data_IF_895257486977
#
_entry.id   IF_895257486977
#
_cell.length_a   1.000
_cell.length_b   1.000
_cell.length_c   1.000
_cell.angle_alpha   90.00
_cell.angle_beta   90.00
_cell.angle_gamma   90.00
#
_symmetry.space_group_name_H-M   'P 1'
#
loop_
_entity.id
_entity.type
_entity.pdbx_description
1 polymer ?
#
# COMPACT_ATOMS: atom_id res chain seq x y z
N UNK A 1 6.76 15.89 1.70
CA UNK A 1 6.71 16.65 2.57
C UNK A 1 8.19 17.01 3.74
N UNK A 2 8.59 15.64 3.60
CA UNK A 2 10.24 15.65 4.23
C UNK A 2 10.26 15.93 5.79
N UNK A 3 9.04 15.60 6.44
CA UNK A 3 9.48 15.77 7.68
C UNK A 3 9.33 14.37 8.43
N UNK A 4 10.43 14.07 8.68
CA UNK A 4 10.57 12.89 8.91
C UNK A 4 10.47 12.47 10.27
N UNK A 5 10.86 13.27 11.31
CA UNK A 5 10.56 13.55 12.55
C UNK A 5 8.56 13.33 13.15
N UNK A 6 8.26 14.23 12.72
CA UNK A 6 6.66 13.95 12.24
C UNK A 6 6.29 12.48 11.94
N UNK A 7 6.80 12.32 11.09
CA UNK A 7 6.33 10.72 10.60
C UNK A 7 6.68 9.42 11.60
N UNK A 8 7.84 9.65 12.23
CA UNK A 8 8.10 8.28 13.24
C UNK A 8 7.48 9.00 14.13
N UNK A 9 7.18 10.39 15.12
CA UNK A 9 6.28 10.52 16.10
C UNK A 9 4.87 9.61 15.72
N UNK A 10 4.46 9.97 14.64
CA UNK A 10 2.94 9.08 14.19
C UNK A 10 2.89 7.72 14.47
N UNK A 11 4.01 7.35 13.63
CA UNK A 11 4.10 5.86 12.95
C UNK A 11 4.10 5.28 15.01
N UNK A 12 5.00 5.58 15.47
CA UNK A 12 5.14 4.95 17.33
C UNK A 12 4.33 5.34 17.79
N UNK A 13 3.49 6.68 17.91
CA UNK A 13 2.50 6.33 18.76
C UNK A 13 1.26 5.57 17.93
N UNK A 14 0.87 4.82 16.84
CA UNK A 14 0.28 3.77 16.62
C UNK A 14 0.81 2.30 17.37
N UNK A 15 2.03 2.21 16.65
CA UNK A 15 2.76 1.04 16.96
C UNK A 15 2.76 1.02 18.39
N UNK A 16 2.97 1.54 19.69
CA UNK A 16 2.66 1.68 21.49
C UNK A 16 1.33 1.13 21.52
N UNK A 17 0.60 1.44 20.92
CA UNK A 17 -0.93 0.71 21.04
C UNK A 17 -1.31 -0.22 20.76
N UNK A 18 -0.40 -0.88 19.80
CA UNK A 18 -0.84 -2.18 18.99
C UNK A 18 0.57 -3.57 19.15
N UNK A 19 1.42 -3.48 19.66
CA UNK A 19 2.75 -4.00 20.09
C UNK A 19 2.72 -4.09 21.65
N UNK A 20 3.12 -5.40 21.65
CA UNK A 20 3.95 -5.55 23.42
C UNK A 20 4.62 -5.13 24.07
N UNK A 21 4.82 -4.63 24.91
CA UNK A 21 5.97 -3.50 25.63
C UNK A 21 7.43 -3.77 25.16
N UNK A 22 7.83 -4.97 25.13
CA UNK A 22 9.28 -5.52 24.76
C UNK A 22 9.77 -5.40 22.89
N UNK A 23 8.29 -5.85 22.08
CA UNK A 23 8.29 -5.57 20.70
C UNK A 23 8.90 -4.09 20.20
N UNK A 24 7.69 -3.11 21.23
CA UNK A 24 7.19 -1.68 20.69
C UNK A 24 8.68 -1.30 20.75
N UNK A 25 9.48 -1.24 22.17
CA UNK A 25 10.70 -1.12 22.37
C UNK A 25 11.86 -1.32 21.67
N UNK A 26 11.91 -2.69 21.06
CA UNK A 26 12.68 -3.22 19.63
C UNK A 26 12.78 -2.15 18.60
N UNK A 27 11.42 -2.27 18.25
CA UNK A 27 10.60 -1.39 17.03
C UNK A 27 11.09 0.01 17.21
N UNK A 28 10.80 0.35 17.84
CA UNK A 28 10.86 2.08 17.76
C UNK A 28 12.54 2.23 18.10
N UNK A 29 13.92 1.56 18.68
CA UNK A 29 14.90 1.69 18.05
C UNK A 29 15.32 1.63 16.31
N UNK A 30 15.10 0.94 15.84
CA UNK A 30 14.93 0.68 14.11
C UNK A 30 14.50 1.56 13.51
N UNK A 31 12.79 1.94 13.76
CA UNK A 31 12.25 2.88 13.45
C UNK A 31 12.89 4.25 13.44
N UNK A 32 13.51 4.41 14.27
CA UNK A 32 13.97 5.50 14.54
C UNK A 32 15.16 6.15 13.60
N UNK A 33 16.34 4.51 13.69
CA UNK A 33 17.53 4.69 13.06
C UNK A 33 17.26 5.11 11.38
N UNK A 34 15.89 4.26 10.64
CA UNK A 34 15.39 4.48 9.66
C UNK A 34 15.98 5.58 8.52
N UNK A 35 16.24 5.35 7.33
CA UNK A 35 16.29 6.70 6.15
C UNK A 35 14.92 6.85 5.68
N UNK A 36 14.93 7.97 4.73
CA UNK A 36 13.50 8.48 4.38
C UNK A 36 12.99 7.08 3.77
N UNK A 37 13.53 6.36 2.76
CA UNK A 37 13.07 5.29 1.96
C UNK A 37 12.66 4.44 2.52
N UNK A 38 13.59 3.76 3.61
CA UNK A 38 12.84 2.28 4.59
C UNK A 38 11.68 3.14 5.53
N UNK A 39 11.73 4.55 5.78
CA UNK A 39 10.73 5.07 6.73
C UNK A 39 9.02 4.96 6.23
N UNK A 40 9.36 5.30 4.72
CA UNK A 40 8.14 5.34 3.86
C UNK A 40 7.69 3.64 3.54
N UNK A 41 8.66 2.59 3.43
CA UNK A 41 8.29 1.44 3.30
C UNK A 41 7.91 0.72 4.40
N UNK A 42 8.27 0.97 5.58
CA UNK A 42 7.61 0.15 6.85
C UNK A 42 6.18 1.51 6.94
N UNK A 43 6.30 2.45 7.11
CA UNK A 43 4.63 3.15 6.95
C UNK A 43 3.58 2.20 5.75
N UNK A 44 4.41 2.20 4.96
CA UNK A 44 3.10 1.35 4.25
C UNK A 44 2.49 -0.54 4.44
N UNK A 45 3.99 -0.79 5.00
CA UNK A 45 3.77 -2.30 5.87
C UNK A 45 2.93 -1.66 6.98
N UNK A 46 2.92 -1.15 8.10
CA UNK A 46 2.85 -0.85 8.90
C UNK A 46 1.33 -0.42 8.50
N UNK A 47 0.98 0.33 7.76
CA UNK A 47 -0.95 0.36 7.08
C UNK A 47 -1.42 -0.83 6.70
N UNK A 48 -0.46 -1.56 5.93
CA UNK A 48 -1.24 -2.97 5.22
C UNK A 48 -1.48 -3.73 6.71
N UNK A 49 -0.92 -3.77 7.68
CA UNK A 49 -1.36 -4.65 8.67
C UNK A 49 -2.07 -4.17 9.35
N UNK A 50 -2.45 -3.00 10.22
CA UNK A 50 -3.43 -1.97 10.55
C UNK A 50 -4.82 -2.06 9.64
N UNK A 51 -4.52 -1.84 8.41
CA UNK A 51 -5.98 -1.63 7.57
C UNK A 51 -6.25 -2.83 6.86
N UNK A 52 -6.27 -4.34 7.62
CA UNK A 52 -6.06 -5.63 6.61
C UNK A 52 -7.34 -5.88 6.36
N UNK A 53 -8.16 -6.77 5.30
CA UNK A 53 -9.65 -6.16 5.08
C UNK A 53 -10.04 -5.29 4.74
N UNK A 54 -10.22 -4.13 4.84
CA UNK A 54 -10.53 -2.58 4.52
C UNK A 54 -10.51 -2.12 3.36
N UNK A 55 -10.06 -2.88 2.39
CA UNK A 55 -10.12 -2.63 1.00
C UNK A 55 -8.60 -1.26 1.04
N UNK A 56 -7.99 -1.19 1.75
CA UNK A 56 -7.17 0.20 1.44
C UNK A 56 -5.84 -0.51 0.33
N UNK A 57 -5.24 -1.77 0.69
CA UNK A 57 -4.16 -2.46 0.56
C UNK A 57 -4.17 -1.73 -1.03
N UNK A 58 -4.92 -2.21 -2.00
CA UNK A 58 -5.08 -2.12 -3.42
C UNK A 58 -4.56 -0.80 -3.91
N UNK A 59 -5.46 0.42 -3.17
CA UNK A 59 -5.17 2.14 -3.35
C UNK A 59 -3.79 2.01 -2.64
N UNK A 60 -3.25 1.12 -1.94
CA UNK A 60 -2.07 1.78 -1.03
C UNK A 60 -1.01 1.24 -2.29
N UNK A 61 -1.12 0.22 -3.15
CA UNK A 61 -0.09 -0.54 -4.12
C UNK A 61 -0.23 0.52 -5.14
N UNK A 62 -1.25 0.77 -5.85
CA UNK A 62 -1.75 1.78 -7.06
C UNK A 62 -1.31 3.38 -7.02
N UNK A 63 -1.26 4.11 -5.82
CA UNK A 63 -0.08 4.82 -5.50
C UNK A 63 1.14 5.01 -5.16
N UNK A 64 1.61 4.02 -4.97
CA UNK A 64 3.32 3.62 -4.35
C UNK A 64 3.94 2.97 -5.63
N UNK A 65 4.22 1.80 -5.17
CA UNK A 65 5.29 0.75 -6.26
C UNK A 65 4.43 0.37 -7.36
N UNK A 66 3.07 0.78 -7.55
CA UNK A 66 2.54 -0.98 -8.47
C UNK A 66 3.58 -2.08 -8.92
N UNK A 67 3.31 -3.21 -7.73
CA UNK A 67 4.33 -4.32 -7.93
C UNK A 67 4.19 -4.75 -9.06
N UNK A 68 4.89 -6.09 -9.30
CA UNK A 68 4.71 -7.45 -9.74
C UNK A 68 3.29 -8.42 -8.91
N UNK A 69 1.99 -8.47 -9.43
CA UNK A 69 1.45 -9.28 -8.45
C UNK A 69 1.05 -10.82 -9.11
N UNK A 70 0.81 -11.54 -8.26
CA UNK A 70 0.68 -13.19 -9.20
C UNK A 70 -0.16 -14.24 -8.17
N UNK A 71 -1.35 -14.37 -8.96
CA UNK A 71 -2.14 -15.68 -7.67
C UNK A 71 -2.96 -16.89 -8.67
N UNK A 72 -2.55 -17.69 -8.10
CA UNK A 72 -3.07 -19.34 -8.69
C UNK A 72 -4.16 -19.32 -7.86
N UNK A 73 -5.25 -19.37 -8.70
CA UNK A 73 -6.87 -19.65 -8.20
C UNK A 73 -7.37 -21.19 -9.26
N UNK A 74 -7.53 -22.16 -8.74
CA UNK A 74 -8.41 -23.28 -9.23
C UNK A 74 -7.03 -23.65 -10.40
N UNK A 75 -5.68 -23.59 -10.50
CA UNK A 75 -5.01 -23.53 -11.44
C UNK A 75 -4.79 -23.32 -12.43
N UNK A 76 -5.32 -22.00 -12.41
CA UNK A 76 -5.33 -20.59 -13.44
C UNK A 76 -4.35 -19.42 -12.88
N UNK A 77 -3.28 -19.47 -13.79
CA UNK A 77 -2.25 -18.18 -12.70
C UNK A 77 -2.65 -16.85 -13.43
N UNK A 78 -2.85 -15.84 -12.66
CA UNK A 78 -3.21 -14.70 -12.63
C UNK A 78 -1.98 -13.70 -12.06
N UNK A 79 -1.68 -13.25 -13.15
CA UNK A 79 -0.13 -12.04 -13.53
C UNK A 79 -1.00 -10.77 -13.83
N UNK A 80 -0.54 -9.75 -12.10
CA UNK A 80 -0.40 -8.11 -13.01
C UNK A 80 0.72 -7.61 -13.04
N UNK A 81 1.84 -7.19 -14.14
CA UNK A 81 2.68 -6.75 -14.24
C UNK A 81 3.33 -5.69 -13.53
N UNK A 82 4.05 -4.97 -13.56
CA UNK A 82 4.77 -3.92 -12.24
C UNK A 82 4.28 -2.86 -13.55
N UNK A 83 4.03 -1.97 -12.61
CA UNK A 83 3.35 -0.56 -13.43
C UNK A 83 2.06 -0.94 -14.56
N UNK A 84 1.64 -2.22 -14.49
CA UNK A 84 0.30 -2.78 -15.30
C UNK A 84 -0.79 -1.63 -15.27
N UNK A 85 -1.43 -1.32 -16.18
CA UNK A 85 -2.75 0.01 -16.48
C UNK A 85 -4.17 -0.83 -16.04
N UNK A 86 -4.19 -2.11 -15.86
CA UNK A 86 -4.70 -2.91 -15.09
C UNK A 86 -4.68 -2.65 -13.71
N UNK A 87 -4.19 -1.66 -12.65
CA UNK A 87 -4.00 -1.16 -11.50
C UNK A 87 -5.60 -0.18 -11.51
N UNK A 88 -6.05 0.09 -12.54
CA UNK A 88 -7.04 0.90 -13.06
C UNK A 88 -8.61 0.11 -13.68
N UNK A 89 -9.82 0.34 -13.15
CA UNK A 89 -10.49 -0.68 -14.09
C UNK A 89 -11.15 0.00 -15.17
N UNK A 90 -11.15 -0.53 -16.34
CA UNK A 90 -11.44 0.06 -17.66
C UNK A 90 -12.51 0.62 -17.22
N UNK A 91 -13.19 1.64 -18.17
CA UNK A 91 -14.18 2.48 -18.05
C UNK A 91 -15.58 1.17 -19.02
N UNK A 92 -16.71 0.96 -18.39
CA UNK A 92 -17.58 -0.20 -18.77
C UNK A 92 -17.87 -0.32 -20.21
N UNK A 93 -18.21 -1.12 -21.29
CA UNK A 93 -18.24 -1.04 -22.57
C UNK A 93 -19.23 -0.40 -22.69
N UNK A 94 -20.00 -0.43 -22.09
CA UNK A 94 -21.44 -0.11 -22.23
C UNK A 94 -21.84 1.29 -21.91
N UNK A 95 -20.82 2.37 -21.21
CA UNK A 95 -20.80 3.22 -21.08
C UNK A 95 -20.01 4.30 -22.08
N UNK A 96 -18.99 3.72 -22.55
CA UNK A 96 -18.41 4.29 -24.28
C UNK A 96 -19.48 4.36 -25.51
N UNK A 97 -20.56 3.36 -25.13
CA UNK A 97 -21.01 3.03 -26.69
C UNK A 97 -22.48 4.11 -26.51
N UNK A 98 -22.44 4.12 -25.24
CA UNK A 98 -23.58 5.58 -24.91
C UNK A 98 -23.02 6.73 -25.03
N UNK A 99 -21.55 6.94 -24.70
CA UNK A 99 -21.29 8.22 -25.18
C UNK A 99 -19.64 8.29 -25.49
N UNK A 100 -19.81 8.16 -26.93
CA UNK A 100 -19.14 8.36 -27.96
C UNK A 100 -17.73 9.22 -28.32
N UNK A 101 -18.19 10.21 -27.07
CA UNK A 101 -17.08 11.37 -26.46
C UNK A 101 -16.42 10.97 -25.37
N UNK A 102 -16.81 9.66 -24.96
CA UNK A 102 -15.92 9.35 -23.86
C UNK A 102 -14.69 8.22 -24.66
N UNK A 103 -13.49 9.10 -24.29
CA UNK A 103 -12.29 8.31 -24.68
C UNK A 103 -11.84 7.42 -23.70
N UNK A 104 -11.25 6.49 -24.27
CA UNK A 104 -10.45 5.39 -23.18
C UNK A 104 -8.92 6.02 -23.32
#
# INVERSE_FOLDING_TARGET
>A
LGELSQARTRLLELMRKRYAPEAYEAKSVVVNAMDKEALVQEILDERARELAFEGHRWFDLRRSTRPRLEKVLDGTRYVLEENDARYTLAIPKEAIEANPGLLN
#
